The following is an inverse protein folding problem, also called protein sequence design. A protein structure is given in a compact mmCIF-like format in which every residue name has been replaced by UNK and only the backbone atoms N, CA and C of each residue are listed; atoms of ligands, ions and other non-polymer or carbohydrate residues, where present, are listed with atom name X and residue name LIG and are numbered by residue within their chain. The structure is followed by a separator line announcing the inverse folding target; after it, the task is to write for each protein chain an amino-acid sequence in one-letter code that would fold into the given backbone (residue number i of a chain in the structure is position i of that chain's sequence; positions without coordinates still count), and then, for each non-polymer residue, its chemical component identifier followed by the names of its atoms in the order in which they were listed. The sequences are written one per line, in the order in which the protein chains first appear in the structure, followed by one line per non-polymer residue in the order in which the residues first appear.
data_IF_197157784653
#
_entry.id   IF_197157784653
#
_cell.length_a   1.000
_cell.length_b   1.000
_cell.length_c   1.000
_cell.angle_alpha   90.00
_cell.angle_beta   90.00
_cell.angle_gamma   90.00
#
_symmetry.space_group_name_H-M   'P 1'
#
loop_
_entity.id
_entity.type
_entity.pdbx_description
1 polymer ?
#
# COMPACT_ATOMS: atom_id res chain seq x y z
N UNK A 1 7.59 20.15 -62.42
CA UNK A 1 7.28 20.57 -61.79
C UNK A 1 7.25 19.54 -60.39
N UNK A 2 7.48 20.53 -59.46
CA UNK A 2 7.46 20.51 -58.20
C UNK A 2 6.71 19.50 -57.24
N UNK A 3 7.43 19.03 -56.15
CA UNK A 3 7.59 19.36 -55.10
C UNK A 3 6.69 19.14 -54.15
N UNK A 4 6.37 18.39 -53.14
CA UNK A 4 5.90 18.51 -51.46
C UNK A 4 6.59 16.77 -51.06
N UNK A 5 7.33 16.88 -50.51
CA UNK A 5 8.47 15.74 -49.56
C UNK A 5 7.55 16.55 -48.51
N UNK A 6 6.57 15.65 -47.65
CA UNK A 6 5.88 16.36 -46.48
C UNK A 6 7.19 15.58 -44.99
N UNK A 7 8.11 16.34 -44.66
CA UNK A 7 8.68 16.14 -43.71
C UNK A 7 8.07 15.39 -42.42
N UNK A 8 7.88 14.70 -42.13
CA UNK A 8 7.05 14.19 -40.84
C UNK A 8 7.99 14.37 -40.34
N UNK A 9 7.71 15.53 -39.01
CA UNK A 9 8.44 15.49 -37.98
C UNK A 9 7.49 14.65 -36.86
N UNK A 10 8.29 13.11 -36.96
CA UNK A 10 7.64 13.00 -35.22
C UNK A 10 7.85 13.57 -34.59
N UNK A 11 6.81 13.24 -33.47
CA UNK A 11 6.81 14.17 -32.09
C UNK A 11 7.77 13.64 -31.05
N UNK A 12 8.87 14.77 -31.35
CA UNK A 12 10.03 14.34 -30.23
C UNK A 12 9.76 14.15 -28.74
N UNK A 13 10.38 12.58 -28.60
CA UNK A 13 9.74 12.34 -27.13
C UNK A 13 10.76 12.92 -26.44
N UNK A 14 9.98 13.55 -25.13
CA UNK A 14 10.05 13.90 -24.14
C UNK A 14 11.03 13.82 -23.19
N UNK A 15 11.60 12.35 -23.35
CA UNK A 15 13.54 12.17 -23.30
C UNK A 15 14.60 13.09 -24.24
N UNK A 16 14.17 13.68 -24.83
CA UNK A 16 15.17 13.80 -26.29
C UNK A 16 14.77 15.38 -25.73
N UNK A 17 14.25 15.63 -25.06
CA UNK A 17 14.09 17.22 -25.31
C UNK A 17 14.97 17.89 -23.67
N UNK A 18 14.70 16.71 -22.61
CA UNK A 18 15.54 16.23 -21.39
C UNK A 18 17.01 16.03 -21.79
N UNK A 19 17.26 15.29 -22.49
CA UNK A 19 18.85 15.37 -22.47
C UNK A 19 19.47 16.71 -23.39
N UNK A 20 18.96 17.12 -24.58
CA UNK A 20 18.73 18.28 -25.21
C UNK A 20 19.24 19.43 -24.10
N UNK A 21 18.23 19.56 -23.49
CA UNK A 21 18.09 20.76 -22.32
C UNK A 21 19.44 20.77 -21.11
N UNK A 22 20.11 19.47 -21.20
CA UNK A 22 21.21 19.39 -20.59
C UNK A 22 22.50 19.79 -21.02
N UNK A 23 22.53 18.94 -22.36
CA UNK A 23 23.95 19.56 -23.09
C UNK A 23 23.64 20.85 -23.50
N UNK A 24 22.69 21.70 -23.77
CA UNK A 24 23.01 23.25 -23.98
C UNK A 24 23.24 23.80 -22.60
N UNK A 25 23.20 23.20 -21.19
CA UNK A 25 23.36 24.18 -19.86
C UNK A 25 24.76 23.40 -19.67
N UNK A 26 25.40 22.09 -19.78
CA UNK A 26 26.86 22.41 -19.66
C UNK A 26 27.52 23.16 -20.56
N UNK A 27 26.98 22.88 -22.29
CA UNK A 27 27.63 23.65 -23.41
C UNK A 27 28.00 25.80 -22.50
N UNK A 28 26.81 25.92 -21.87
CA UNK A 28 26.44 27.26 -21.17
C UNK A 28 27.75 27.00 -20.29
N UNK A 29 27.55 26.06 -19.27
CA UNK A 29 28.37 26.48 -18.47
C UNK A 29 29.87 26.79 -18.25
N UNK A 30 30.52 25.60 -19.74
CA UNK A 30 31.64 25.60 -20.25
C UNK A 30 32.28 27.39 -20.87
N UNK A 31 30.69 27.66 -21.48
CA UNK A 31 31.34 29.09 -22.18
C UNK A 31 31.47 30.32 -21.13
N UNK A 32 30.64 30.08 -20.07
CA UNK A 32 30.97 31.31 -18.75
C UNK A 32 31.32 31.14 -18.25
N UNK A 33 31.98 29.62 -17.67
CA UNK A 33 33.21 29.47 -16.65
C UNK A 33 34.87 29.49 -17.30
N UNK A 34 34.86 29.80 -18.25
CA UNK A 34 36.32 30.16 -19.01
C UNK A 34 37.18 31.67 -18.66
N UNK A 35 38.28 31.63 -18.09
CA UNK A 35 38.95 32.55 -17.83
C UNK A 35 39.26 33.52 -18.97
N UNK A 36 38.50 33.11 -19.99
CA UNK A 36 38.80 34.21 -21.25
C UNK A 36 37.68 34.85 -21.50
N UNK A 37 36.66 34.02 -21.03
CA UNK A 37 35.41 34.41 -21.12
C UNK A 37 35.17 36.32 -21.11
N UNK A 38 34.64 37.20 -22.36
CA UNK A 38 34.47 38.42 -22.14
C UNK A 38 32.89 38.86 -21.98
N UNK A 39 33.23 40.27 -20.88
CA UNK A 39 31.59 40.48 -20.39
C UNK A 39 30.61 40.10 -21.29
N UNK A 40 30.83 40.51 -23.00
CA UNK A 40 29.70 39.91 -23.68
C UNK A 40 29.48 38.49 -24.14
N UNK A 41 30.33 37.93 -23.61
CA UNK A 41 29.77 36.29 -23.88
C UNK A 41 29.46 36.03 -22.47
N UNK A 42 29.48 36.10 -21.35
CA UNK A 42 28.72 36.61 -20.06
C UNK A 42 27.02 36.67 -20.31
N UNK A 43 27.69 38.10 -21.12
CA UNK A 43 25.77 38.67 -20.92
C UNK A 43 24.88 37.76 -21.97
N UNK A 44 25.90 37.07 -23.22
CA UNK A 44 25.27 35.89 -24.05
C UNK A 44 24.69 34.37 -23.62
N UNK A 45 25.89 34.13 -22.78
CA UNK A 45 25.33 33.92 -21.62
C UNK A 45 24.23 33.66 -21.00
N UNK A 46 23.55 34.53 -20.07
CA UNK A 46 22.73 35.11 -19.53
C UNK A 46 21.44 35.07 -20.47
N UNK A 47 21.16 35.68 -21.43
CA UNK A 47 20.13 35.71 -22.32
C UNK A 47 20.22 34.15 -23.01
N UNK A 48 20.73 33.29 -22.73
CA UNK A 48 20.79 32.24 -22.91
C UNK A 48 20.20 31.14 -22.36
N UNK A 49 20.62 31.50 -21.23
CA UNK A 49 19.69 30.47 -20.03
C UNK A 49 18.61 31.08 -19.84
N UNK A 50 18.07 32.45 -19.77
CA UNK A 50 17.04 33.21 -19.62
C UNK A 50 16.02 32.18 -20.56
N UNK A 51 16.54 32.06 -21.89
CA UNK A 51 15.63 31.21 -23.13
C UNK A 51 15.31 30.20 -22.53
N UNK A 52 16.47 29.37 -22.30
CA UNK A 52 16.43 27.97 -21.69
C UNK A 52 15.48 27.79 -20.75
N UNK A 53 15.07 28.52 -19.89
CA UNK A 53 14.65 28.49 -18.57
C UNK A 53 12.62 28.83 -18.84
N UNK A 54 12.85 29.71 -19.84
CA UNK A 54 11.43 30.09 -20.77
C UNK A 54 10.92 28.98 -21.27
N UNK A 55 11.73 28.18 -22.17
CA UNK A 55 11.46 27.30 -22.57
C UNK A 55 11.37 25.87 -21.79
N UNK A 56 11.54 25.73 -20.44
CA UNK A 56 11.39 24.51 -19.92
C UNK A 56 10.20 25.17 -19.09
N UNK A 57 10.10 26.03 -18.81
CA UNK A 57 8.34 26.47 -18.10
C UNK A 57 7.34 25.95 -19.55
N UNK A 58 6.93 26.81 -21.01
CA UNK A 58 6.33 26.53 -21.81
C UNK A 58 6.54 25.00 -22.04
N UNK A 59 7.42 23.76 -21.91
CA UNK A 59 7.46 22.53 -21.94
C UNK A 59 6.77 22.04 -21.31
N UNK A 60 6.30 22.41 -19.69
CA UNK A 60 5.56 22.30 -18.67
C UNK A 60 4.52 22.61 -18.70
N UNK A 61 4.26 23.34 -19.25
CA UNK A 61 2.54 23.78 -19.62
C UNK A 61 2.23 23.19 -20.83
N UNK A 62 2.98 22.23 -21.42
CA UNK A 62 2.12 21.94 -22.57
C UNK A 62 0.90 20.84 -21.96
N UNK A 63 -0.05 20.72 -22.41
CA UNK A 63 -1.33 19.82 -22.09
C UNK A 63 -0.38 18.41 -22.04
N UNK A 64 0.20 17.81 -23.19
CA UNK A 64 0.99 16.53 -23.53
C UNK A 64 1.90 16.31 -22.05
N UNK A 65 2.76 17.42 -21.80
CA UNK A 65 3.61 16.88 -20.80
C UNK A 65 2.73 17.29 -19.35
N UNK A 66 2.34 18.27 -19.34
CA UNK A 66 1.26 18.21 -17.63
C UNK A 66 0.69 16.95 -17.57
N UNK A 67 0.11 16.16 -18.88
CA UNK A 67 -0.62 15.12 -18.39
C UNK A 67 0.08 14.10 -17.94
N UNK A 68 1.22 13.83 -18.64
CA UNK A 68 2.50 12.80 -18.42
C UNK A 68 3.49 12.84 -16.72
N UNK A 69 3.51 14.61 -16.58
CA UNK A 69 3.56 14.50 -15.25
C UNK A 69 2.79 14.20 -14.06
N UNK A 70 1.70 14.73 -14.43
CA UNK A 70 0.73 13.99 -13.32
C UNK A 70 0.04 12.47 -13.46
N UNK A 71 0.96 11.87 -14.33
CA UNK A 71 0.12 10.49 -14.51
C UNK A 71 1.82 9.87 -13.62
N UNK A 72 2.94 10.67 -14.14
CA UNK A 72 4.11 9.87 -13.64
C UNK A 72 4.44 10.05 -11.50
N UNK A 73 3.50 11.36 -11.50
CA UNK A 73 3.38 11.58 -10.07
C UNK A 73 2.40 10.52 -9.11
N UNK A 74 0.70 10.35 -10.28
CA UNK A 74 -0.32 9.18 -9.81
C UNK A 74 0.50 7.92 -10.06
N UNK A 75 1.23 7.52 -10.59
CA UNK A 75 2.16 6.41 -10.59
C UNK A 75 2.86 5.65 -8.74
N UNK A 76 3.83 7.07 -9.15
CA UNK A 76 4.69 7.01 -7.75
C UNK A 76 3.77 6.95 -6.33
N UNK A 77 2.38 7.77 -6.14
CA UNK A 77 1.55 7.55 -5.37
C UNK A 77 0.71 6.21 -5.27
N UNK A 78 0.29 5.77 -6.11
CA UNK A 78 0.08 4.19 -6.26
C UNK A 78 1.12 3.00 -5.85
N UNK A 79 2.56 3.29 -6.29
CA UNK A 79 3.70 2.43 -6.19
C UNK A 79 3.47 2.49 -4.41
N UNK A 80 3.99 3.30 -3.59
CA UNK A 80 3.77 3.63 -2.30
C UNK A 80 2.61 2.92 -1.51
N UNK A 81 1.37 3.36 -2.04
CA UNK A 81 0.38 2.95 -1.72
C UNK A 81 0.43 1.34 -1.26
N UNK A 82 0.30 0.66 -2.56
CA UNK A 82 0.52 -0.52 -3.04
C UNK A 82 2.00 -1.30 -2.09
N UNK A 83 3.04 -0.45 -1.64
CA UNK A 83 4.12 -1.24 -0.72
C UNK A 83 3.50 -1.20 0.36
N UNK A 84 2.52 -0.10 0.82
CA UNK A 84 2.27 -0.09 2.23
C UNK A 84 1.02 -1.33 2.60
N UNK A 85 0.35 -1.60 1.29
CA UNK A 85 -0.87 -2.62 1.10
C UNK A 85 0.00 -4.00 1.40
N UNK A 86 1.22 -4.19 1.43
CA UNK A 86 1.84 -5.44 1.78
C UNK A 86 1.69 -5.79 3.09
N UNK A 87 2.47 -4.42 4.18
CA UNK A 87 2.10 -4.57 5.43
C UNK A 87 1.12 -4.91 5.88
N UNK A 88 -0.17 -4.53 5.35
CA UNK A 88 -1.44 -4.64 6.15
C UNK A 88 -1.68 -6.20 5.59
N UNK A 89 -1.49 -7.13 4.75
CA UNK A 89 -1.86 -8.40 4.22
C UNK A 89 -0.88 -9.34 5.18
N UNK A 90 0.35 -8.72 5.52
CA UNK A 90 1.20 -9.54 6.35
C UNK A 90 0.19 -9.40 7.86
N UNK A 91 -0.08 -8.50 8.41
CA UNK A 91 -1.05 -8.35 9.47
C UNK A 91 -2.41 -8.64 9.45
N UNK A 92 -3.19 -9.20 8.57
CA UNK A 92 -4.22 -9.94 8.21
C UNK A 92 -3.76 -11.23 8.42
N UNK A 93 -2.34 -12.16 7.68
CA UNK A 93 -1.95 -13.24 7.66
C UNK A 93 -1.38 -13.81 9.36
N UNK A 94 -0.98 -12.47 10.18
CA UNK A 94 -0.30 -12.89 11.31
C UNK A 94 -1.74 -12.98 12.39
N UNK A 95 -3.12 -11.94 12.05
CA UNK A 95 -4.33 -11.97 12.68
C UNK A 95 -4.77 -13.25 12.40
N UNK A 96 -4.66 -13.97 11.66
CA UNK A 96 -5.71 -15.53 11.32
C UNK A 96 -4.65 -16.20 12.17
N UNK A 97 -3.59 -16.23 12.39
CA UNK A 97 -2.53 -17.30 12.80
C UNK A 97 -3.12 -17.32 14.24
N UNK A 98 -2.93 -15.92 14.91
CA UNK A 98 -2.95 -15.74 15.97
C UNK A 98 -4.85 -16.24 16.74
N UNK A 99 -5.70 -15.71 15.81
CA UNK A 99 -6.79 -16.25 16.43
C UNK A 99 -7.44 -17.91 16.10
N UNK A 100 -6.67 -18.26 14.78
CA UNK A 100 -6.58 -19.84 14.97
C UNK A 100 -5.80 -20.36 16.23
N UNK A 101 -4.62 -19.57 17.02
CA UNK A 101 -4.18 -20.43 17.95
C UNK A 101 -5.13 -19.94 19.29
N UNK A 102 -6.10 -18.56 19.38
CA UNK A 102 -7.11 -18.70 20.15
C UNK A 102 -8.09 -19.11 20.33
N UNK A 103 -8.75 -20.17 19.02
CA UNK A 103 -9.54 -20.45 19.13
C UNK A 103 -9.25 -22.37 19.68
N UNK A 104 -8.11 -22.60 18.73
CA UNK A 104 -7.12 -23.96 20.04
C UNK A 104 -7.75 -24.08 21.25
N UNK A 105 -6.74 -22.61 22.05
CA UNK A 105 -6.50 -22.71 23.16
C UNK A 105 -8.07 -22.75 24.02
N UNK A 106 -9.58 -21.85 23.41
CA UNK A 106 -10.73 -21.78 23.62
C UNK A 106 -11.62 -23.06 23.95
N UNK A 107 -11.11 -24.08 22.53
CA UNK A 107 -11.77 -25.49 22.76
C UNK A 107 -11.04 -26.28 23.16
N UNK A 108 -9.41 -26.01 23.71
CA UNK A 108 -9.15 -26.85 24.17
C UNK A 108 -9.78 -27.00 25.91
N UNK A 109 -9.86 -25.41 26.62
CA UNK A 109 -10.30 -25.01 27.54
C UNK A 109 -11.89 -25.23 27.53
N UNK A 110 -12.72 -25.77 26.72
CA UNK A 110 -13.92 -26.03 26.63
C UNK A 110 -14.27 -27.35 27.08
N UNK A 111 -13.46 -28.55 26.40
CA UNK A 111 -13.11 -29.80 26.47
C UNK A 111 -12.51 -30.28 28.09
N UNK A 112 -11.79 -29.58 28.18
CA UNK A 112 -11.26 -29.44 29.66
C UNK A 112 -12.39 -29.72 30.77
N UNK A 113 -13.22 -28.27 30.41
CA UNK A 113 -14.46 -28.28 31.54
C UNK A 113 -15.65 -29.27 31.22
N UNK A 114 -16.16 -29.54 30.23
CA UNK A 114 -16.93 -30.75 29.62
C UNK A 114 -16.33 -32.19 30.97
N UNK A 115 -14.68 -32.49 30.53
CA UNK A 115 -14.23 -33.34 30.73
C UNK A 115 -14.22 -33.44 32.30
N UNK A 116 -13.67 -32.31 33.31
CA UNK A 116 -13.67 -31.74 34.94
C UNK A 116 -15.28 -32.19 34.86
N UNK A 117 -16.28 -31.79 34.73
CA UNK A 117 -17.82 -32.59 35.08
C UNK A 117 -17.74 -33.77 34.74
N UNK A 118 -17.91 -34.58 34.06
CA UNK A 118 -17.38 -36.16 33.75
C UNK A 118 -17.09 -36.24 35.36
N UNK A 119 -16.06 -36.01 35.38
CA UNK A 119 -14.62 -36.70 36.46
C UNK A 119 -15.37 -36.67 37.71
N UNK A 120 -15.74 -35.10 37.99
CA UNK A 120 -17.13 -34.71 39.45
C UNK A 120 -18.24 -35.79 39.62
N UNK A 121 -18.83 -36.17 38.49
CA UNK A 121 -20.32 -36.82 38.73
C UNK A 121 -20.39 -38.18 39.42
N UNK A 122 -18.82 -38.85 39.56
CA UNK A 122 -18.73 -40.28 39.39
C UNK A 122 -19.15 -40.73 41.06
N UNK A 123 -19.24 -39.52 41.87
CA UNK A 123 -18.79 -39.63 43.29
C UNK A 123 -19.20 -39.43 44.43
N UNK A 124 -21.07 -38.90 44.19
CA UNK A 124 -21.55 -38.21 45.76
C UNK A 124 -23.19 -38.74 45.56
N UNK A 125 -23.51 -39.50 46.56
CA UNK A 125 -25.09 -39.18 47.13
C UNK A 125 -24.90 -38.28 48.22
N UNK A 126 -26.56 -37.73 48.73
CA UNK A 126 -26.73 -36.51 48.97
C UNK A 126 -26.06 -36.38 50.22
N UNK A 127 -25.68 -35.29 50.61
CA UNK A 127 -26.99 -33.86 50.86
C UNK A 127 -26.34 -32.87 50.09
N UNK A 128 -25.40 -32.28 48.82
CA UNK A 128 -24.55 -31.82 48.06
C UNK A 128 -25.01 -30.46 47.31
N UNK A 129 -26.33 -30.63 47.10
CA UNK A 129 -27.01 -30.44 46.20
C UNK A 129 -27.13 -28.66 46.34
N UNK A 130 -27.15 -27.67 47.46
CA UNK A 130 -26.25 -26.45 47.56
C UNK A 130 -25.56 -25.80 47.04
N UNK A 131 -24.35 -26.80 47.41
CA UNK A 131 -23.03 -26.16 46.89
C UNK A 131 -22.51 -26.65 45.94
N UNK A 132 -23.56 -27.76 45.08
CA UNK A 132 -23.36 -28.06 43.28
C UNK A 132 -23.96 -26.89 43.10
N UNK A 133 -25.62 -26.71 43.15
CA UNK A 133 -26.14 -25.50 42.30
C UNK A 133 -25.37 -24.01 42.43
N UNK A 134 -24.21 -23.77 43.54
CA UNK A 134 -23.57 -22.83 43.08
C UNK A 134 -22.29 -23.14 42.36
N UNK A 135 -21.44 -24.24 41.83
CA UNK A 135 -20.40 -24.60 41.67
C UNK A 135 -20.96 -24.84 39.82
N UNK A 136 -21.71 -25.53 39.84
CA UNK A 136 -22.77 -25.77 38.79
C UNK A 136 -23.13 -24.75 37.87
N UNK A 137 -23.67 -23.44 38.46
CA UNK A 137 -23.77 -22.07 38.08
C UNK A 137 -22.75 -21.59 38.05
N UNK A 138 -21.30 -21.59 38.36
CA UNK A 138 -19.92 -21.23 38.11
C UNK A 138 -19.22 -21.29 36.83
N UNK A 139 -19.83 -22.96 36.71
CA UNK A 139 -19.42 -23.59 36.31
C UNK A 139 -19.64 -23.45 34.19
N UNK A 140 -21.33 -23.81 34.56
CA UNK A 140 -22.18 -22.78 33.52
C UNK A 140 -22.06 -21.18 33.04
N UNK A 141 -21.74 -20.41 34.19
CA UNK A 141 -21.46 -18.68 33.93
C UNK A 141 -20.00 -18.96 32.83
N UNK A 142 -18.83 -19.91 33.25
CA UNK A 142 -17.69 -20.11 33.06
C UNK A 142 -17.43 -20.22 31.35
N UNK A 143 -18.11 -21.96 31.20
CA UNK A 143 -18.62 -22.18 29.95
C UNK A 143 -19.09 -21.26 28.74
N UNK A 144 -20.19 -20.74 29.11
CA UNK A 144 -21.09 -19.54 27.97
C UNK A 144 -20.35 -18.62 28.10
N UNK A 145 -19.03 -17.75 28.67
CA UNK A 145 -18.26 -16.73 28.62
C UNK A 145 -17.53 -17.50 27.46
N UNK A 146 -17.06 -18.41 27.79
CA UNK A 146 -16.42 -19.05 26.78
C UNK A 146 -16.70 -19.97 25.41
N UNK A 147 -18.33 -19.80 25.04
CA UNK A 147 -18.97 -19.65 24.17
C UNK A 147 -18.80 -18.87 23.19
N UNK A 148 -19.27 -17.63 24.52
CA UNK A 148 -19.46 -16.59 23.49
C UNK A 148 -18.20 -16.02 23.17
N UNK A 149 -17.14 -15.92 23.64
CA UNK A 149 -15.44 -15.64 22.96
C UNK A 149 -15.41 -16.89 21.47
N UNK A 150 -15.59 -17.83 21.61
CA UNK A 150 -15.29 -18.86 20.79
C UNK A 150 -16.49 -18.31 19.06
N UNK A 151 -17.88 -17.80 19.70
CA UNK A 151 -18.39 -17.05 18.65
C UNK A 151 -17.59 -15.50 18.76
N UNK A 152 -17.33 -14.54 18.92
CA UNK A 152 -16.42 -13.81 19.07
C UNK A 152 -15.41 -13.54 17.69
N UNK A 153 -14.74 -14.79 17.91
CA UNK A 153 -13.26 -15.04 17.59
C UNK A 153 -13.86 -15.10 16.17
N UNK A 154 -14.86 -16.38 16.10
CA UNK A 154 -15.04 -16.86 14.90
C UNK A 154 -15.54 -15.25 13.43
N UNK A 155 -16.28 -14.37 14.37
CA UNK A 155 -16.73 -13.22 13.69
C UNK A 155 -16.03 -12.56 13.56
N UNK A 156 -14.45 -12.16 14.16
CA UNK A 156 -13.30 -11.78 13.96
C UNK A 156 -12.44 -12.47 12.62
N UNK A 157 -12.23 -13.63 13.00
CA UNK A 157 -11.70 -14.42 11.85
C UNK A 157 -12.59 -14.13 10.60
N UNK A 158 -13.79 -14.30 10.27
CA UNK A 158 -14.09 -13.90 9.30
C UNK A 158 -14.48 -12.03 8.70
N UNK A 159 -14.29 -11.27 9.54
CA UNK A 159 -14.16 -10.02 9.37
C UNK A 159 -12.34 -9.64 8.80
N UNK A 160 -11.68 -10.10 9.32
CA UNK A 160 -10.31 -10.93 9.05
C UNK A 160 -9.89 -11.00 7.43
N UNK A 161 -10.68 -12.40 7.48
CA UNK A 161 -10.44 -12.55 6.27
C UNK A 161 -11.20 -12.18 4.64
N UNK A 162 -12.34 -11.25 5.54
CA UNK A 162 -12.98 -9.84 4.79
C UNK A 162 -11.69 -9.13 3.85
N UNK A 163 -11.77 -8.18 4.93
CA UNK A 163 -10.45 -7.47 4.69
C UNK A 163 -9.17 -7.97 3.85
N UNK A 164 -8.89 -9.22 4.24
CA UNK A 164 -7.42 -9.70 3.57
C UNK A 164 -8.25 -9.91 1.86
N UNK A 165 -8.84 -10.64 1.50
CA UNK A 165 -9.85 -10.80 0.52
C UNK A 165 -10.13 -9.25 -0.67
N UNK A 166 -10.47 -8.20 0.06
CA UNK A 166 -10.70 -6.92 -0.20
C UNK A 166 -9.44 -5.98 -0.81
N UNK A 167 -8.69 -6.45 0.32
CA UNK A 167 -7.18 -5.52 0.27
C UNK A 167 -6.17 -6.14 -1.06
N UNK A 168 -6.47 -7.63 -1.20
CA UNK A 168 -5.90 -8.38 -2.45
C UNK A 168 -6.46 -8.04 -3.59
N UNK A 169 -8.25 -7.84 -3.69
CA UNK A 169 -8.77 -6.64 -5.10
C UNK A 169 -8.43 -5.86 -5.53
N UNK A 170 -7.83 -4.99 -4.61
CA UNK A 170 -7.98 -3.29 -4.31
C UNK A 170 -6.35 -3.15 -4.71
N UNK A 171 -5.43 -4.33 -4.56
CA UNK A 171 -4.23 -4.12 -4.76
C UNK A 171 -4.17 -4.85 -6.49
N UNK A 172 -4.92 -5.81 -6.97
CA UNK A 172 -4.73 -6.35 -8.08
C UNK A 172 -5.39 -4.94 -8.81
N UNK A 173 -6.50 -4.31 -8.80
CA UNK A 173 -7.17 -2.88 -9.20
C UNK A 173 -6.26 -1.73 -9.40
N UNK A 174 -5.44 -1.79 -8.24
CA UNK A 174 -4.42 -0.42 -8.82
C UNK A 174 -3.52 -1.11 -9.68
N UNK A 175 -2.88 -2.22 -9.63
CA UNK A 175 -1.81 -2.81 -10.35
C UNK A 175 -2.09 -2.73 -11.78
N UNK A 176 -3.48 -3.34 -12.14
CA UNK A 176 -4.11 -3.03 -13.40
C UNK A 176 -3.86 -1.50 -13.83
N UNK A 177 -4.13 -0.73 -13.20
CA UNK A 177 -4.08 0.62 -13.23
C UNK A 177 -2.65 1.29 -13.79
N UNK A 178 -1.78 0.81 -13.08
CA UNK A 178 -0.22 0.69 -13.31
C UNK A 178 0.28 0.64 -14.77
N UNK A 179 -0.36 -0.90 -15.08
CA UNK A 179 -0.37 -1.17 -16.32
C UNK A 179 -1.05 -1.31 -17.52
N UNK A 180 -1.53 -0.17 -17.35
CA UNK A 180 -2.76 0.41 -18.58
C UNK A 180 -2.22 1.55 -19.16
#
# INVERSE_FOLDING_TARGET
MASHLTSSSLPSSPRSNEAAVEQQLENLKTIISSPSATIDTMCHGLRRLTSIYNGIGEMMCTPSNQASLCQTLQKKAVEEVLGRSLILLDLCSAMQESFTDLKMTVQELLMSLKRGDIAAAQQFEMPKWSIISKTFQKLVCEEEQLQALECSIRDLESGAELLFRRLIQCRVSLLNTLSS
#
